data_IF_292097810101
#
_entry.id   IF_292097810101
#
_cell.length_a   1.000
_cell.length_b   1.000
_cell.length_c   1.000
_cell.angle_alpha   90.00
_cell.angle_beta   90.00
_cell.angle_gamma   90.00
#
_symmetry.space_group_name_H-M   'P 1'
#
loop_
_entity.id
_entity.type
_entity.pdbx_description
1 polymer ?
#
# COMPACT_ATOMS: atom_id res chain seq x y z
N UNK A 1 15.48 -14.23 -0.11
CA UNK A 1 14.19 -13.95 -0.40
C UNK A 1 13.90 -13.03 -0.81
N UNK A 2 13.79 -11.97 -1.23
CA UNK A 2 13.35 -10.83 -1.33
C UNK A 2 12.55 -10.31 -1.10
N UNK A 3 12.33 -8.65 0.34
CA UNK A 3 11.36 -8.67 0.26
C UNK A 3 10.13 -7.52 -0.43
N UNK A 4 9.04 -8.34 -0.63
CA UNK A 4 7.42 -7.93 -1.15
C UNK A 4 7.57 -6.83 -0.22
N UNK A 5 7.30 -5.33 -0.48
CA UNK A 5 7.49 -4.04 0.53
C UNK A 5 6.00 -3.54 -0.27
N UNK A 6 5.01 -2.53 0.76
CA UNK A 6 4.09 -2.08 -0.38
C UNK A 6 4.17 -0.48 1.04
N UNK A 7 4.06 0.47 0.76
CA UNK A 7 4.48 1.85 1.33
C UNK A 7 2.53 2.17 1.48
N UNK A 8 2.46 2.30 2.56
CA UNK A 8 0.45 3.36 2.59
C UNK A 8 0.97 4.12 3.62
N UNK A 9 0.39 5.43 2.74
CA UNK A 9 1.18 6.92 3.57
C UNK A 9 2.05 6.68 4.11
N UNK A 10 2.60 6.32 5.60
CA UNK A 10 3.80 6.65 6.49
C UNK A 10 4.30 4.76 6.96
N UNK A 11 3.47 4.33 6.51
CA UNK A 11 3.45 3.07 7.34
C UNK A 11 4.18 1.84 6.24
N UNK A 12 5.39 1.29 6.32
CA UNK A 12 5.72 0.14 5.19
C UNK A 12 4.85 -1.18 5.97
N UNK A 13 4.29 -1.80 4.35
CA UNK A 13 4.21 -3.09 5.22
C UNK A 13 4.46 -4.14 4.22
N UNK A 14 5.45 -5.58 4.98
CA UNK A 14 5.36 -6.77 4.10
C UNK A 14 4.66 -7.76 3.40
N UNK A 15 4.76 -7.83 2.66
CA UNK A 15 3.81 -8.30 1.77
C UNK A 15 4.68 -9.64 1.49
N UNK A 16 5.54 -9.87 2.43
CA UNK A 16 6.10 -11.50 2.09
C UNK A 16 5.90 -12.22 2.62
N UNK A 17 5.16 -12.46 3.64
CA UNK A 17 4.22 -13.25 4.48
C UNK A 17 3.04 -13.07 4.22
N UNK A 18 2.45 -12.90 2.90
CA UNK A 18 0.91 -12.58 2.39
C UNK A 18 0.94 -13.67 1.52
N UNK A 19 0.23 -15.17 1.66
CA UNK A 19 -0.13 -15.78 0.40
C UNK A 19 -0.98 -15.01 -0.67
N UNK A 20 -1.02 -15.51 -1.83
CA UNK A 20 -1.86 -14.68 -2.66
C UNK A 20 -3.10 -14.34 -2.24
N UNK A 21 -3.88 -13.03 -1.34
CA UNK A 21 -5.22 -13.37 -1.49
C UNK A 21 -6.18 -13.80 -1.91
N UNK A 22 -5.90 -13.87 -3.52
CA UNK A 22 -7.00 -14.62 -3.92
C UNK A 22 -7.10 -16.27 -3.81
N UNK A 23 -6.06 -16.71 -3.49
CA UNK A 23 -5.87 -18.13 -3.24
C UNK A 23 -6.77 -18.52 -1.84
N UNK A 24 -7.09 -17.52 -0.47
CA UNK A 24 -7.60 -17.76 0.49
C UNK A 24 -9.18 -17.71 0.23
N UNK A 25 -9.62 -19.11 0.99
CA UNK A 25 -11.15 -19.57 0.87
C UNK A 25 -11.71 -18.11 1.82
N UNK A 26 -11.05 -17.54 2.39
CA UNK A 26 -12.53 -16.11 3.52
C UNK A 26 -12.31 -14.85 2.45
N UNK A 27 -11.47 -14.96 1.56
CA UNK A 27 -10.96 -13.60 0.98
C UNK A 27 -12.60 -13.13 -0.01
N UNK A 28 -12.83 -11.92 0.24
CA UNK A 28 -14.24 -11.62 0.09
C UNK A 28 -14.25 -11.40 -1.39
N UNK A 29 -12.77 -11.37 -2.46
CA UNK A 29 -12.56 -11.34 -3.47
C UNK A 29 -12.33 -12.46 -4.79
N UNK A 30 -13.67 -13.49 -5.61
CA UNK A 30 -12.62 -14.19 -6.53
C UNK A 30 -11.82 -13.23 -7.69
N UNK A 31 -10.98 -14.17 -8.12
CA UNK A 31 -10.18 -14.01 -8.96
C UNK A 31 -10.69 -13.95 -10.12
N UNK A 32 -11.69 -13.89 -10.76
CA UNK A 32 -12.58 -12.63 -11.63
C UNK A 32 -13.58 -12.01 -11.35
N UNK A 33 -13.62 -11.60 -9.84
CA UNK A 33 -13.74 -10.49 -9.45
C UNK A 33 -12.63 -9.06 -9.61
N UNK A 34 -11.59 -9.66 -9.39
CA UNK A 34 -10.27 -8.99 -9.29
C UNK A 34 -9.99 -8.50 -10.87
N UNK A 35 -10.22 -9.25 -11.50
CA UNK A 35 -10.25 -9.19 -13.40
C UNK A 35 -10.54 -7.93 -13.40
N UNK A 36 -11.38 -7.72 -13.61
CA UNK A 36 -12.50 -6.58 -13.70
C UNK A 36 -12.48 -5.20 -12.57
N UNK A 37 -11.60 -5.19 -11.71
CA UNK A 37 -11.54 -4.43 -10.96
C UNK A 37 -9.94 -3.21 -11.64
N UNK A 38 -10.30 -1.99 -11.62
CA UNK A 38 -8.97 -1.46 -11.75
C UNK A 38 -7.98 -1.00 -11.04
N UNK A 39 -6.85 -0.84 -11.41
CA UNK A 39 -5.78 0.16 -10.19
C UNK A 39 -6.37 0.89 -9.49
N UNK A 40 -7.15 2.40 -10.08
CA UNK A 40 -7.99 2.97 -9.50
C UNK A 40 -9.09 2.85 -8.28
N UNK A 41 -9.74 1.21 -9.07
CA UNK A 41 -10.78 0.84 -7.68
C UNK A 41 -10.08 0.48 -6.37
N UNK A 42 -8.94 -0.22 -6.81
CA UNK A 42 -8.41 -0.65 -5.95
C UNK A 42 -7.82 0.11 -4.76
N UNK A 43 -7.21 1.76 -5.44
CA UNK A 43 -6.92 2.48 -4.35
C UNK A 43 -7.84 3.39 -3.76
N UNK A 44 -8.70 2.89 -4.18
CA UNK A 44 -10.79 3.50 -4.26
C UNK A 44 -10.89 2.77 -2.86
N UNK A 45 -10.85 1.46 -2.82
CA UNK A 45 -11.40 0.92 -1.62
C UNK A 45 -10.29 1.12 -0.32
N UNK A 46 -8.99 1.34 -0.30
CA UNK A 46 -7.92 1.34 0.73
C UNK A 46 -8.41 3.03 1.29
N UNK A 47 -8.53 3.83 0.34
CA UNK A 47 -8.88 5.33 0.95
C UNK A 47 -10.38 5.19 1.34
N UNK A 48 -11.47 4.74 0.97
CA UNK A 48 -12.51 4.30 2.07
C UNK A 48 -12.33 3.66 3.38
N UNK A 49 -11.81 2.88 3.52
CA UNK A 49 -11.21 2.05 4.65
C UNK A 49 -10.29 3.19 5.31
N UNK A 50 -9.31 3.97 4.86
CA UNK A 50 -8.51 4.73 5.63
C UNK A 50 -9.51 6.41 6.09
N UNK A 51 -10.43 6.46 4.56
CA UNK A 51 -11.86 7.33 5.78
C UNK A 51 -12.59 6.59 6.83
N UNK A 52 -12.92 5.70 6.85
CA UNK A 52 -13.22 5.12 8.19
C UNK A 52 -12.25 4.96 9.45
N UNK A 53 -11.06 4.79 9.18
CA UNK A 53 -10.06 4.51 10.12
C UNK A 53 -8.77 5.10 9.73
N UNK A 54 -8.30 6.66 10.26
CA UNK A 54 -7.05 6.93 10.12
C UNK A 54 -6.23 6.40 10.06
N UNK A 55 -6.05 5.30 10.93
CA UNK A 55 -5.13 4.60 11.94
C UNK A 55 -4.99 2.89 11.04
N UNK A 56 -5.62 2.64 10.02
CA UNK A 56 -5.91 1.52 8.85
C UNK A 56 -4.76 0.84 9.42
N UNK A 57 -3.42 1.02 8.72
CA UNK A 57 -1.92 0.84 8.87
C UNK A 57 -1.38 0.17 10.37
N UNK A 58 -1.85 0.50 10.79
CA UNK A 58 -1.99 0.16 12.18
C UNK A 58 -2.88 -0.88 12.44
N UNK A 59 -4.19 -0.62 12.39
CA UNK A 59 -5.38 -1.25 13.04
C UNK A 59 -5.92 -2.22 12.78
N UNK A 60 -5.44 -2.21 11.02
CA UNK A 60 -6.21 -3.40 10.16
C UNK A 60 -4.88 -3.61 9.40
N UNK A 61 -3.02 -4.27 9.77
CA UNK A 61 -2.48 -4.07 8.59
C UNK A 61 -2.25 -5.38 7.76
N UNK A 62 -3.27 -6.16 7.81
CA UNK A 62 -3.86 -7.71 7.00
C UNK A 62 -4.64 -7.19 5.88
N UNK A 63 -5.43 -6.05 6.05
CA UNK A 63 -6.06 -5.35 4.87
C UNK A 63 -5.27 -4.57 3.87
N UNK A 64 -4.40 -4.03 4.54
CA UNK A 64 -3.20 -2.83 3.36
C UNK A 64 -2.58 -3.89 2.79
N UNK A 65 -2.27 -4.86 3.64
CA UNK A 65 -1.13 -6.00 2.86
C UNK A 65 -2.20 -6.48 1.83
N UNK A 66 -3.16 -7.01 2.09
CA UNK A 66 -4.01 -7.91 0.95
C UNK A 66 -4.27 -6.51 -0.28
N UNK A 67 -4.35 -5.58 -0.22
CA UNK A 67 -5.05 -4.81 -0.94
C UNK A 67 -3.52 -4.06 -1.67
N UNK A 68 -2.52 -4.05 -0.97
CA UNK A 68 -1.27 -3.72 -1.71
C UNK A 68 -0.80 -4.80 -2.21
N UNK A 69 -0.81 -5.98 -1.83
CA UNK A 69 -0.90 -7.48 -3.10
C UNK A 69 -1.34 -7.20 -4.09
N UNK A 70 -2.58 -6.66 -4.27
CA UNK A 70 -3.54 -6.96 -5.18
C UNK A 70 -3.23 -5.78 -6.23
N UNK A 71 -2.96 -4.54 -5.25
CA UNK A 71 -2.43 -3.09 -6.72
C UNK A 71 -0.96 -3.72 -6.73
N UNK A 72 0.09 -4.19 -6.56
CA UNK A 72 1.06 -4.57 -7.20
C UNK A 72 1.18 -5.31 -8.09
N UNK A 73 -0.10 -6.80 -8.05
CA UNK A 73 -0.37 -7.51 -8.90
C UNK A 73 -1.30 -6.95 -9.85
N UNK A 74 -1.78 -6.12 -9.89
CA UNK A 74 -2.70 -5.34 -11.00
C UNK A 74 -2.00 -4.19 -11.96
N UNK A 75 -1.21 -3.41 -11.08
CA UNK A 75 -0.34 -2.42 -11.86
C UNK A 75 0.97 -1.76 -11.40
N UNK A 76 1.56 -3.06 -10.76
CA UNK A 76 2.71 -2.79 -10.05
C UNK A 76 2.73 -1.77 -8.88
N UNK A 77 1.63 -1.04 -8.67
CA UNK A 77 1.30 -0.21 -7.53
C UNK A 77 2.36 -0.85 -6.05
N UNK A 78 3.41 0.02 -5.52
CA UNK A 78 3.62 -1.04 -4.41
C UNK A 78 3.77 0.74 -3.49
N UNK A 79 2.95 1.70 -3.86
CA UNK A 79 3.49 3.03 -2.90
C UNK A 79 2.07 3.71 -3.26
N UNK A 80 0.88 4.27 -1.88
CA UNK A 80 0.03 5.29 -1.97
C UNK A 80 -0.35 5.75 -0.85
N UNK A 81 -0.55 6.82 -1.03
CA UNK A 81 -0.64 8.04 0.06
C UNK A 81 -2.30 8.63 -0.20
N UNK A 82 -2.94 8.53 0.56
CA UNK A 82 -4.11 9.79 1.06
C UNK A 82 -3.79 10.95 0.59
N UNK A 83 -3.88 11.79 0.03
CA UNK A 83 -3.97 13.51 0.28
C UNK A 83 -4.59 14.49 0.80
N UNK A 84 -5.94 13.79 1.54
CA UNK A 84 -7.20 14.61 1.97
C UNK A 84 -7.64 14.06 2.96
N UNK A 85 -8.28 14.67 4.05
CA UNK A 85 -8.64 13.96 4.98
C UNK A 85 -10.66 13.41 4.84
N UNK A 86 -11.09 13.81 3.62
CA UNK A 86 -12.26 13.45 3.15
C UNK A 86 -12.41 12.48 2.19
N UNK A 87 -13.67 11.68 2.32
CA UNK A 87 -13.48 10.51 1.25
C UNK A 87 -14.97 11.09 0.47
N UNK A 88 -14.83 11.17 -1.11
CA UNK A 88 -13.96 10.90 -2.30
C UNK A 88 -12.73 11.82 -1.89
N UNK A 89 -11.61 11.53 -1.30
CA UNK A 89 -10.59 11.98 -1.39
C UNK A 89 -9.53 11.47 -2.73
N UNK A 90 -8.56 13.07 -3.17
CA UNK A 90 -7.95 12.65 -3.81
C UNK A 90 -6.63 11.42 -3.10
N UNK A 91 -6.17 10.53 -4.02
CA UNK A 91 -4.99 9.71 -3.73
C UNK A 91 -3.36 10.14 -4.97
N UNK A 92 -2.46 10.07 -4.54
CA UNK A 92 -1.23 9.46 -5.40
C UNK A 92 -0.50 8.18 -4.86
N UNK A 93 -0.66 7.78 -6.18
CA UNK A 93 -0.21 6.04 -5.94
C UNK A 93 1.25 5.96 -6.76
N UNK A 94 1.95 5.06 -6.79
CA UNK A 94 3.92 5.32 -6.99
C UNK A 94 4.09 3.99 -7.34
N UNK A 95 5.07 3.79 -8.73
CA UNK A 95 5.74 2.27 -8.70
C UNK A 95 7.00 2.63 -8.26
N UNK A 96 7.55 2.58 -7.17
CA UNK A 96 9.02 2.76 -6.53
C UNK A 96 9.70 1.43 -6.82
N UNK A 97 11.16 1.79 -7.05
CA UNK A 97 12.14 0.88 -7.70
C UNK A 97 12.08 0.14 -6.02
N UNK A 98 12.48 -1.62 -6.13
CA UNK A 98 12.83 -2.25 -4.72
C UNK A 98 14.21 -1.15 -4.22
N UNK A 99 15.01 -0.96 -4.72
CA UNK A 99 16.17 -0.10 -3.71
C UNK A 99 15.67 0.61 -2.88
N UNK A 100 14.81 1.74 -3.49
CA UNK A 100 13.74 2.29 -3.05
C UNK A 100 13.42 1.87 -1.32
N UNK A 101 12.16 1.16 -1.80
CA UNK A 101 11.58 0.24 -0.87
C UNK A 101 12.30 -0.51 0.25
N UNK A 102 13.72 -0.49 -0.43
CA UNK A 102 14.36 -1.29 1.01
C UNK A 102 15.45 -0.47 2.02
N UNK A 103 15.71 0.61 1.45
CA UNK A 103 15.94 1.32 2.07
C UNK A 103 14.77 2.76 3.08
N UNK A 104 13.97 2.48 2.65
CA UNK A 104 12.86 3.21 3.50
C UNK A 104 12.59 1.79 4.77
N UNK A 105 12.76 0.46 4.33
CA UNK A 105 12.50 -0.40 5.40
C UNK A 105 13.79 -0.64 6.46
N UNK A 106 14.95 -0.75 5.61
CA UNK A 106 15.97 -0.01 6.59
C UNK A 106 16.07 1.28 7.45
N UNK A 107 15.52 2.09 7.19
CA UNK A 107 15.19 3.07 8.15
C UNK A 107 14.13 3.02 9.07
N UNK A 108 13.28 2.07 8.38
CA UNK A 108 11.94 1.24 9.54
C UNK A 108 12.68 0.95 10.38
N UNK A 109 13.60 -0.51 10.30
CA UNK A 109 13.94 -1.38 10.97
C UNK A 109 15.01 -0.55 12.04
N UNK A 110 15.70 0.90 11.65
CA UNK A 110 16.55 1.76 12.63
C UNK A 110 15.61 2.49 13.57
N UNK A 111 14.35 2.60 13.42
CA UNK A 111 13.71 3.66 13.71
C UNK A 111 13.82 5.40 13.68
N UNK A 112 14.55 5.39 12.22
CA UNK A 112 15.02 6.56 11.42
C UNK A 112 13.99 6.58 10.91
N UNK A 113 12.43 6.14 10.55
CA UNK A 113 11.88 6.09 9.23
C UNK A 113 10.56 7.25 10.20
N UNK A 114 10.74 8.80 9.10
CA UNK A 114 9.45 9.30 9.70
C UNK A 114 8.69 9.88 8.19
N UNK A 115 7.76 10.64 8.50
CA UNK A 115 6.60 11.09 7.66
C UNK A 115 7.75 12.23 6.70
N UNK A 116 8.27 12.68 7.16
CA UNK A 116 9.57 13.67 6.39
C UNK A 116 10.58 13.10 5.86
N UNK A 117 11.25 11.86 6.28
CA UNK A 117 11.95 11.07 4.94
C UNK A 117 11.64 10.26 4.35
N UNK A 118 10.12 9.71 4.08
CA UNK A 118 9.14 9.48 3.15
C UNK A 118 8.74 10.14 2.27
N UNK A 119 8.33 11.27 2.88
CA UNK A 119 7.98 12.93 1.50
C UNK A 119 9.41 12.67 0.66
N UNK A 120 10.67 13.00 1.04
CA UNK A 120 11.48 13.96 0.51
C UNK A 120 12.22 12.29 -0.44
N UNK A 121 12.38 11.19 0.36
CA UNK A 121 12.59 10.04 -0.62
C UNK A 121 11.32 9.78 -1.41
N UNK A 122 10.42 9.81 -1.58
CA UNK A 122 8.93 9.03 -2.52
C UNK A 122 8.46 10.33 -3.06
N UNK A 123 7.54 11.29 -2.11
CA UNK A 123 6.21 12.05 -2.55
C UNK A 123 6.84 13.15 -3.20
N UNK A 124 7.82 13.79 -3.17
CA UNK A 124 8.42 15.66 -3.48
C UNK A 124 8.78 15.00 -4.89
N UNK A 125 9.54 13.56 -4.96
CA UNK A 125 9.86 13.47 -6.25
C UNK A 125 9.25 12.90 -7.51
N UNK A 126 7.94 12.78 -6.85
CA UNK A 126 6.34 12.85 -7.90
C UNK A 126 5.54 14.08 -8.35
N UNK A 127 6.27 15.03 -7.51
CA UNK A 127 5.19 16.16 -7.43
C UNK A 127 6.45 17.40 -8.44
#
# INVERSE_FOLDING_TARGET
>A
MAKRLFLFADIICDLSESDDPLDRPDFPLTREAFDRLTTEDLVAMLLEAHAQDPELGANRPGLVASVGHLLRVKGGVNAVRPTGAAWPGPARWAILPEASLAVLTTLDEMGALTPGVIDEAVWDRLA
#
